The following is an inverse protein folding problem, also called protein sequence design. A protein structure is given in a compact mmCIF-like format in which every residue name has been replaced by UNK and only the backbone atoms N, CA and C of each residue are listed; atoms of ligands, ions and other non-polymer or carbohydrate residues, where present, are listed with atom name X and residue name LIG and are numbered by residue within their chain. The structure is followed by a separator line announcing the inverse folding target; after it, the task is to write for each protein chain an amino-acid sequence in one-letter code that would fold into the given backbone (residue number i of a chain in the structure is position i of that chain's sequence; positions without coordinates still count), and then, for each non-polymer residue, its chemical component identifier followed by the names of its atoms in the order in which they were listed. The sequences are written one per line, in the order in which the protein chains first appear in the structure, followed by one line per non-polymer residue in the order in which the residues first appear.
data_IF_439442501144
#
_entry.id   IF_439442501144
#
_cell.length_a   1.000
_cell.length_b   1.000
_cell.length_c   1.000
_cell.angle_alpha   90.00
_cell.angle_beta   90.00
_cell.angle_gamma   90.00
#
_symmetry.space_group_name_H-M   'P 1'
#
loop_
_entity.id
_entity.type
_entity.pdbx_description
1 polymer ?
#
# COMPACT_ATOMS: atom_id res chain seq x y z
N UNK A 1 -7.90 14.22 29.45
CA UNK A 1 -7.75 12.73 28.58
C UNK A 1 -6.40 13.16 27.77
N UNK A 2 -5.23 12.34 27.65
CA UNK A 2 -4.24 12.45 27.16
C UNK A 2 -4.63 11.77 25.58
N UNK A 3 -4.36 13.01 24.67
CA UNK A 3 -4.74 12.69 23.01
C UNK A 3 -3.75 12.25 22.32
N UNK A 4 -4.20 10.68 22.09
CA UNK A 4 -2.58 9.53 21.46
C UNK A 4 -2.17 10.30 20.07
N UNK A 5 -1.44 11.28 20.41
CA UNK A 5 -0.47 11.73 19.22
C UNK A 5 0.14 10.96 18.17
N UNK A 6 -0.57 10.58 17.04
CA UNK A 6 -0.35 9.36 16.32
C UNK A 6 0.79 10.39 15.29
N UNK A 7 2.03 9.35 15.58
CA UNK A 7 2.72 9.90 14.89
C UNK A 7 2.81 9.12 13.45
N UNK A 8 2.05 9.51 12.30
CA UNK A 8 1.81 8.19 11.42
C UNK A 8 2.25 9.27 10.62
N UNK A 9 3.97 9.24 9.86
CA UNK A 9 4.33 10.61 8.97
C UNK A 9 3.80 10.06 7.68
N UNK A 10 3.54 9.13 7.03
CA UNK A 10 2.57 8.72 6.07
C UNK A 10 1.55 8.21 6.07
N UNK A 11 0.74 8.22 5.14
CA UNK A 11 -0.19 7.67 4.97
C UNK A 11 -0.84 7.18 3.88
N UNK A 12 -1.11 5.97 3.50
CA UNK A 12 -1.65 4.84 2.20
C UNK A 12 -3.16 5.11 2.17
N UNK A 13 -3.58 4.88 0.29
CA UNK A 13 -5.06 4.55 0.67
C UNK A 13 -4.62 4.03 -1.15
N UNK A 14 -5.22 2.53 -0.83
CA UNK A 14 -5.34 2.06 -2.32
C UNK A 14 -6.79 1.90 -2.56
N UNK A 15 -7.27 2.47 -3.62
CA UNK A 15 -8.43 2.22 -4.35
C UNK A 15 -8.80 1.27 -5.78
N UNK A 16 -9.46 0.25 -5.86
CA UNK A 16 -9.26 -0.21 -6.52
C UNK A 16 -10.97 -0.44 -7.73
N UNK A 17 -11.28 -0.74 -8.69
CA UNK A 17 -12.48 -0.68 -9.71
C UNK A 17 -12.83 -1.88 -9.15
N UNK A 18 -13.95 -1.87 -8.70
CA UNK A 18 -14.66 -3.59 -8.53
C UNK A 18 -14.37 -3.74 -6.99
N UNK A 19 -15.25 -5.27 -6.85
CA UNK A 19 -14.87 -5.96 -5.82
C UNK A 19 -14.37 -7.49 -6.06
N UNK A 20 -14.77 -7.88 -7.96
CA UNK A 20 -14.64 -8.89 -8.13
C UNK A 20 -13.96 -9.33 -9.63
N UNK A 21 -12.80 -9.70 -9.86
CA UNK A 21 -12.32 -10.28 -11.16
C UNK A 21 -12.16 -11.24 -11.87
N UNK A 22 -12.42 -11.52 -13.08
CA UNK A 22 -12.46 -12.67 -13.67
C UNK A 22 -10.53 -13.30 -13.81
N UNK A 23 -10.37 -14.32 -14.37
CA UNK A 23 -8.64 -14.34 -14.74
C UNK A 23 -8.82 -13.48 -16.18
N UNK A 24 -7.58 -13.14 -16.15
CA UNK A 24 -7.21 -12.30 -17.35
C UNK A 24 -7.93 -10.90 -17.14
N UNK A 25 -8.40 -10.58 -16.21
CA UNK A 25 -8.85 -9.00 -16.44
C UNK A 25 -7.77 -8.17 -15.63
N UNK A 26 -7.80 -6.99 -16.51
CA UNK A 26 -6.76 -6.63 -16.04
C UNK A 26 -7.16 -5.85 -14.81
N UNK A 27 -6.86 -5.67 -13.39
CA UNK A 27 -7.24 -4.81 -12.33
C UNK A 27 -6.63 -3.18 -12.54
N UNK A 28 -7.19 -2.43 -11.97
CA UNK A 28 -7.03 -0.97 -12.13
C UNK A 28 -7.26 -0.69 -10.96
N UNK A 29 -6.44 0.37 -10.40
CA UNK A 29 -6.56 1.16 -9.47
C UNK A 29 -5.40 2.29 -9.17
N UNK A 30 -5.94 2.79 -7.59
CA UNK A 30 -4.87 4.32 -7.85
C UNK A 30 -4.67 3.87 -6.53
N UNK A 31 -2.87 4.55 -6.20
CA UNK A 31 -2.69 4.35 -4.87
C UNK A 31 -1.99 5.53 -4.29
N UNK A 32 -2.42 6.47 -3.07
CA UNK A 32 -2.38 7.11 -3.27
C UNK A 32 -1.59 7.41 -1.69
N UNK A 33 -0.55 8.12 -1.63
CA UNK A 33 0.49 8.38 -0.49
C UNK A 33 1.04 9.88 -0.10
N UNK A 34 0.42 10.03 1.15
CA UNK A 34 0.62 11.45 1.81
C UNK A 34 1.50 11.24 3.21
N UNK A 35 2.14 11.93 3.27
CA UNK A 35 2.82 12.93 4.35
C UNK A 35 1.96 13.43 4.85
N UNK A 36 2.04 13.11 5.85
CA UNK A 36 0.99 14.17 7.44
C UNK A 36 1.73 15.20 8.03
N UNK A 37 3.26 14.68 8.21
CA UNK A 37 4.19 14.98 9.11
C UNK A 37 4.72 16.64 8.87
N UNK A 38 5.17 17.16 9.66
CA UNK A 38 5.87 18.57 9.67
C UNK A 38 6.87 18.49 8.73
N UNK A 39 7.71 17.70 8.21
CA UNK A 39 8.90 17.33 7.82
C UNK A 39 8.92 16.32 6.39
N UNK A 40 9.67 16.62 5.69
CA UNK A 40 10.34 15.69 4.65
C UNK A 40 10.65 14.67 4.50
N UNK A 41 9.43 13.34 4.12
CA UNK A 41 9.95 12.29 4.44
C UNK A 41 10.56 11.32 3.35
N UNK A 42 11.69 10.70 3.57
CA UNK A 42 12.36 9.69 2.05
C UNK A 42 11.00 8.50 2.60
N UNK A 43 10.87 7.75 1.30
CA UNK A 43 10.03 7.30 0.68
C UNK A 43 11.33 5.96 -0.17
N UNK A 44 11.99 5.31 0.39
CA UNK A 44 13.01 4.11 -0.57
C UNK A 44 11.78 3.35 -1.73
N UNK A 45 10.96 3.12 -1.58
CA UNK A 45 10.15 2.06 -2.44
C UNK A 45 8.88 2.46 -1.79
N UNK A 46 8.23 2.41 -3.20
CA UNK A 46 6.39 2.39 -3.41
C UNK A 46 6.02 1.34 -4.16
N UNK A 47 5.52 0.20 -3.79
CA UNK A 47 5.20 -1.08 -5.06
C UNK A 47 3.98 -1.20 -4.28
N UNK A 48 3.23 -2.14 -4.98
CA UNK A 48 2.07 -2.62 -5.35
C UNK A 48 1.82 -3.85 -5.00
N UNK A 49 1.46 -5.05 -4.66
CA UNK A 49 1.89 -6.73 -5.19
C UNK A 49 0.14 -7.22 -4.74
N UNK A 50 0.49 -7.59 -5.87
CA UNK A 50 -1.16 -8.80 -6.10
C UNK A 50 -0.19 -10.24 -5.63
N UNK A 51 -1.22 -10.55 -4.48
CA UNK A 51 -0.47 -11.89 -3.58
C UNK A 51 -2.08 -12.87 -3.56
N UNK A 52 -2.15 -13.75 -3.84
CA UNK A 52 -3.20 -14.79 -2.88
C UNK A 52 -2.56 -15.71 -1.53
N UNK A 53 -3.56 -16.22 -0.98
CA UNK A 53 -3.36 -16.92 0.19
C UNK A 53 -4.69 -17.80 0.27
N UNK A 54 -4.05 -19.20 0.61
CA UNK A 54 -5.54 -20.20 1.44
C UNK A 54 -5.88 -19.86 2.18
N UNK A 55 -6.89 -19.91 2.67
CA UNK A 55 -7.68 -19.40 3.92
C UNK A 55 -7.27 -20.68 5.30
N UNK A 56 -6.95 -21.86 5.13
CA UNK A 56 -7.00 -23.09 5.87
C UNK A 56 -4.92 -22.93 6.46
N UNK A 57 -3.94 -21.99 5.17
CA UNK A 57 -2.72 -21.47 6.02
C UNK A 57 -2.88 -21.11 6.92
N UNK A 58 -3.83 -19.11 6.78
CA UNK A 58 -4.01 -18.40 8.01
C UNK A 58 -4.74 -19.40 9.33
N UNK A 59 -4.74 -19.78 9.19
CA UNK A 59 -5.89 -20.87 10.12
C UNK A 59 -4.38 -21.58 11.17
N UNK A 60 -3.77 -22.05 10.19
CA UNK A 60 -2.70 -23.18 10.53
C UNK A 60 -1.34 -21.80 11.43
N UNK A 61 -1.53 -21.25 11.67
CA UNK A 61 -0.43 -19.85 11.99
C UNK A 61 0.93 -20.26 11.39
N UNK A 62 1.01 -21.13 10.12
CA UNK A 62 2.20 -21.14 9.15
C UNK A 62 2.61 -19.67 8.94
N UNK A 63 3.98 -19.23 9.16
CA UNK A 63 3.88 -18.02 8.54
C UNK A 63 3.93 -17.57 7.35
N UNK A 64 3.33 -16.41 6.92
CA UNK A 64 3.36 -15.64 5.62
C UNK A 64 2.23 -16.30 4.63
N UNK A 65 1.07 -16.58 4.90
CA UNK A 65 0.24 -17.81 3.74
C UNK A 65 -0.27 -16.72 2.23
N UNK A 66 0.81 -15.71 2.18
CA UNK A 66 0.48 -14.90 0.74
C UNK A 66 1.27 -15.40 -0.26
N UNK A 67 1.05 -16.52 -1.29
CA UNK A 67 1.76 -16.53 -2.58
C UNK A 67 2.06 -15.05 -3.21
N UNK A 68 2.77 -14.23 -3.81
CA UNK A 68 3.05 -13.39 -4.54
C UNK A 68 3.45 -13.68 -5.88
N UNK A 69 2.29 -13.15 -6.51
CA UNK A 69 2.01 -13.45 -8.42
C UNK A 69 2.40 -12.55 -9.18
N UNK A 70 2.06 -10.91 -8.50
CA UNK A 70 2.69 -10.32 -9.85
C UNK A 70 3.50 -8.77 -8.29
N UNK A 71 4.58 -7.38 -8.61
CA UNK A 71 5.07 -6.83 -8.28
C UNK A 71 4.50 -5.49 -9.03
N UNK A 72 4.48 -4.66 -8.67
CA UNK A 72 4.56 -3.13 -9.47
C UNK A 72 5.32 -1.97 -9.05
N UNK A 73 6.23 -1.38 -8.82
CA UNK A 73 7.25 -0.34 -8.46
C UNK A 73 7.01 0.73 -8.64
N UNK A 74 6.21 1.48 -7.92
CA UNK A 74 5.37 2.72 -8.32
C UNK A 74 6.23 3.83 -8.53
N UNK A 75 7.43 3.69 -7.75
CA UNK A 75 8.12 5.17 -7.41
C UNK A 75 9.60 4.39 -6.50
N UNK A 76 10.58 4.91 -6.69
CA UNK A 76 11.78 4.88 -5.69
C UNK A 76 12.50 5.98 -5.04
N UNK A 77 13.32 5.60 -4.20
CA UNK A 77 13.82 6.96 -3.25
C UNK A 77 13.00 8.26 -3.77
N UNK A 78 11.90 8.69 -3.25
CA UNK A 78 11.29 9.61 -3.03
C UNK A 78 11.53 10.87 -2.12
N UNK A 79 11.05 11.77 -1.91
CA UNK A 79 11.18 13.05 -0.74
C UNK A 79 9.74 13.59 -1.29
N UNK A 80 8.97 13.05 -0.22
CA UNK A 80 7.58 13.50 0.26
C UNK A 80 8.05 15.02 1.28
N UNK A 81 7.27 15.86 0.39
CA UNK A 81 7.38 17.38 1.43
C UNK A 81 6.57 17.17 2.43
N UNK A 82 6.59 17.91 2.97
CA UNK A 82 5.64 17.94 4.70
C UNK A 82 4.15 18.05 4.07
N UNK A 83 3.04 17.75 4.09
CA UNK A 83 1.74 17.85 3.92
C UNK A 83 1.79 17.57 2.50
N UNK A 84 2.12 17.21 1.83
CA UNK A 84 2.13 16.29 0.21
C UNK A 84 1.53 15.25 -0.07
N UNK A 85 1.00 15.13 -1.20
CA UNK A 85 0.82 14.09 -1.59
C UNK A 85 1.10 13.52 -2.91
N UNK A 86 1.19 12.06 -3.51
CA UNK A 86 1.55 11.22 -4.61
C UNK A 86 0.26 10.42 -4.99
N UNK A 87 -0.06 10.30 -6.17
CA UNK A 87 -0.78 9.53 -6.64
C UNK A 87 -0.29 8.39 -7.94
N UNK A 88 -0.12 7.50 -7.93
CA UNK A 88 -0.22 6.38 -9.12
C UNK A 88 -1.52 5.68 -9.24
N UNK A 89 -1.41 5.57 -10.61
CA UNK A 89 -2.43 4.98 -11.20
C UNK A 89 -1.99 3.99 -12.57
#
# INVERSE_FOLDING_TARGET
MRSVYFQQPLEHQIEVEGESWNQGEVVKGQLRIRNMSSKTVAVKTSQIILAHGLKKAFKEGTGGPWEVLEKQVAAQDIALQAGSELTFG
#
